data_IF_888733746387
#
_entry.id   IF_888733746387
#
_cell.length_a   1.000
_cell.length_b   1.000
_cell.length_c   1.000
_cell.angle_alpha   90.00
_cell.angle_beta   90.00
_cell.angle_gamma   90.00
#
_symmetry.space_group_name_H-M   'P 1'
#
loop_
_entity.id
_entity.type
_entity.pdbx_description
1 polymer ?
#
# COMPACT_ATOMS: atom_id res chain seq x y z
N UNK A 1 23.09 -31.40 9.41
CA UNK A 1 23.31 -30.84 8.76
C UNK A 1 22.08 -29.53 8.99
N UNK A 2 21.98 -28.60 10.11
CA UNK A 2 20.94 -28.02 11.11
C UNK A 2 20.22 -27.13 9.93
N UNK A 3 18.68 -27.64 10.14
CA UNK A 3 17.69 -26.26 9.87
C UNK A 3 17.41 -25.53 11.12
N UNK A 4 17.39 -23.94 10.45
CA UNK A 4 17.27 -23.07 11.28
C UNK A 4 15.51 -22.46 10.81
N UNK A 5 15.17 -22.98 11.98
CA UNK A 5 13.73 -22.36 12.26
C UNK A 5 13.63 -21.23 12.62
N UNK A 6 13.71 -20.19 12.17
CA UNK A 6 13.12 -18.61 12.63
C UNK A 6 11.63 -18.82 12.81
N UNK A 7 10.98 -19.19 13.74
CA UNK A 7 9.36 -18.72 14.26
C UNK A 7 9.16 -17.08 14.17
N UNK A 8 8.75 -16.79 13.21
CA UNK A 8 8.18 -14.93 12.78
C UNK A 8 6.61 -15.16 13.64
N UNK A 9 5.75 -14.53 14.67
CA UNK A 9 4.93 -14.51 14.75
C UNK A 9 3.56 -14.21 13.76
N UNK A 10 4.23 -13.87 12.95
CA UNK A 10 2.99 -12.86 11.84
C UNK A 10 1.88 -13.62 11.00
N UNK A 11 1.16 -13.47 10.54
CA UNK A 11 0.74 -14.74 9.63
C UNK A 11 1.52 -14.62 8.45
N UNK A 12 2.12 -16.03 8.26
CA UNK A 12 2.93 -15.93 7.09
C UNK A 12 1.27 -15.93 5.54
N UNK A 13 1.38 -15.22 4.82
CA UNK A 13 0.99 -15.06 3.64
C UNK A 13 1.34 -16.01 3.01
N UNK A 14 1.18 -17.39 3.29
CA UNK A 14 1.83 -18.81 1.91
C UNK A 14 1.31 -18.05 0.47
N UNK A 15 2.32 -17.86 -0.37
CA UNK A 15 1.51 -18.05 -1.68
C UNK A 15 2.38 -19.37 -2.17
N UNK A 16 1.49 -20.02 -2.59
CA UNK A 16 1.36 -21.39 -2.52
C UNK A 16 1.41 -21.35 -4.28
N UNK A 17 2.61 -21.78 -5.00
CA UNK A 17 2.71 -21.53 -5.83
C UNK A 17 2.22 -23.11 -6.58
N UNK A 18 1.30 -22.74 -7.25
CA UNK A 18 0.75 -23.74 -8.65
C UNK A 18 1.38 -24.13 -9.65
N UNK A 19 2.20 -24.96 -9.96
CA UNK A 19 3.28 -25.90 -10.81
C UNK A 19 1.73 -25.32 -12.47
N UNK A 20 2.47 -24.14 -12.78
CA UNK A 20 1.64 -23.27 -14.39
C UNK A 20 1.50 -21.80 -14.31
N UNK A 21 1.86 -21.02 -13.44
CA UNK A 21 1.59 -19.84 -13.30
C UNK A 21 3.14 -18.93 -13.86
N UNK A 22 3.68 -18.99 -14.36
CA UNK A 22 5.01 -18.22 -14.97
C UNK A 22 4.99 -16.84 -14.43
N UNK A 23 4.31 -16.40 -14.24
CA UNK A 23 3.93 -15.11 -14.01
C UNK A 23 4.40 -15.10 -12.47
N UNK A 24 5.63 -14.65 -11.89
CA UNK A 24 6.00 -13.97 -10.78
C UNK A 24 5.29 -13.03 -10.58
N UNK A 25 4.15 -13.03 -9.05
CA UNK A 25 3.74 -11.61 -8.86
C UNK A 25 4.60 -10.48 -8.89
N UNK A 26 4.32 -9.56 -9.89
CA UNK A 26 5.02 -8.64 -9.58
C UNK A 26 5.42 -7.70 -7.78
N UNK A 27 6.53 -7.38 -7.68
CA UNK A 27 6.46 -6.11 -6.28
C UNK A 27 5.95 -5.39 -6.05
N UNK A 28 4.81 -5.21 -6.55
CA UNK A 28 3.64 -4.49 -6.88
C UNK A 28 2.80 -5.51 -6.16
N UNK A 29 1.88 -6.35 -6.86
CA UNK A 29 1.31 -7.96 -6.47
C UNK A 29 0.97 -8.12 -5.24
N UNK A 30 2.42 -8.40 -4.84
CA UNK A 30 3.00 -8.55 -3.54
C UNK A 30 2.31 -7.24 -2.40
N UNK A 31 2.65 -6.43 -2.31
CA UNK A 31 2.50 -5.40 -1.87
C UNK A 31 0.27 -5.33 -1.99
N UNK A 32 -0.10 -5.47 -2.96
CA UNK A 32 -1.39 -5.29 -3.02
C UNK A 32 -2.33 -6.14 -2.52
N UNK A 33 -1.82 -7.36 -2.36
CA UNK A 33 -2.64 -8.66 -1.51
C UNK A 33 -2.43 -8.29 0.00
N UNK A 34 -1.35 -7.90 0.60
CA UNK A 34 -1.10 -7.22 2.19
C UNK A 34 -1.66 -6.17 2.70
N UNK A 35 -3.11 -5.27 2.03
CA UNK A 35 -2.90 -3.99 2.13
C UNK A 35 -5.18 -4.69 2.60
N UNK A 36 -5.67 -4.76 3.56
CA UNK A 36 -6.66 -5.00 3.60
C UNK A 36 -7.99 -3.99 3.32
N UNK A 37 -9.20 -4.60 3.06
CA UNK A 37 -10.00 -4.13 2.03
C UNK A 37 -10.16 -2.75 2.27
N UNK A 38 -9.90 -2.12 3.31
CA UNK A 38 -10.02 -0.67 3.99
C UNK A 38 -9.04 0.40 3.37
N UNK A 39 -8.11 -0.35 3.09
CA UNK A 39 -6.81 0.23 2.70
C UNK A 39 -6.94 0.08 1.54
N UNK A 40 -7.13 -1.12 0.50
CA UNK A 40 -7.34 -0.73 -0.75
C UNK A 40 -8.99 -0.01 -1.27
N UNK A 41 -9.22 0.02 -0.67
CA UNK A 41 -10.20 0.88 -0.80
C UNK A 41 -9.93 2.57 -1.00
N UNK A 42 -9.16 3.12 0.05
CA UNK A 42 -8.58 4.29 0.44
C UNK A 42 -7.59 4.52 -0.81
N UNK A 43 -6.84 3.66 -1.11
CA UNK A 43 -5.85 3.53 -2.28
C UNK A 43 -6.39 3.86 -3.16
N UNK A 44 -7.85 3.21 -4.22
CA UNK A 44 -8.60 3.68 -4.77
C UNK A 44 -9.13 5.04 -4.84
N UNK A 45 -9.28 4.91 -3.82
CA UNK A 45 -10.22 6.24 -3.31
C UNK A 45 -9.24 7.92 -3.41
N UNK A 46 -7.75 7.67 -3.56
CA UNK A 46 -6.98 8.67 -3.48
C UNK A 46 -6.75 9.19 -5.15
N UNK A 47 -6.30 10.67 -4.91
CA UNK A 47 -6.69 11.15 -6.76
C UNK A 47 -5.46 10.78 -7.46
N UNK A 48 -5.50 10.48 -8.23
CA UNK A 48 -3.95 10.13 -9.28
C UNK A 48 -3.24 11.64 -9.25
N UNK A 49 -4.07 12.66 -9.86
CA UNK A 49 -3.23 14.10 -10.23
C UNK A 49 -3.06 15.23 -10.07
N UNK A 50 -3.69 15.20 -8.68
CA UNK A 50 -3.42 16.40 -7.78
C UNK A 50 -3.67 15.72 -6.38
N UNK A 51 -2.78 16.37 -5.37
CA UNK A 51 -2.52 16.43 -4.43
C UNK A 51 -4.10 16.63 -3.45
N UNK A 52 -3.66 15.89 -2.39
CA UNK A 52 -4.91 15.75 -1.36
C UNK A 52 -4.92 15.69 0.33
N UNK A 53 -6.08 16.03 0.68
CA UNK A 53 -5.75 16.60 2.51
C UNK A 53 -6.45 15.17 3.46
N UNK A 54 -5.50 14.23 4.03
CA UNK A 54 -6.43 13.04 4.28
C UNK A 54 -7.72 13.60 5.09
N UNK A 55 -7.48 14.38 5.82
CA UNK A 55 -8.92 14.91 6.76
C UNK A 55 -9.86 15.47 6.29
N UNK A 56 -9.93 15.32 4.95
CA UNK A 56 -11.12 15.97 4.26
C UNK A 56 -11.15 14.28 3.03
N UNK A 57 -10.56 13.62 3.41
CA UNK A 57 -11.29 12.22 2.21
C UNK A 57 -12.24 11.19 3.00
N UNK A 58 -12.37 11.39 4.22
CA UNK A 58 -13.49 10.67 4.60
C UNK A 58 -12.29 9.37 5.45
N UNK A 59 -11.42 9.05 4.88
CA UNK A 59 -10.88 7.99 5.53
C UNK A 59 -9.93 7.92 6.57
N UNK A 60 -9.91 6.79 7.38
CA UNK A 60 -9.59 6.46 8.78
C UNK A 60 -7.92 7.09 8.68
N UNK A 61 -7.27 7.84 9.36
CA UNK A 61 -5.91 7.99 9.58
C UNK A 61 -5.08 6.89 9.68
N UNK A 62 -5.30 5.71 10.55
CA UNK A 62 -4.63 4.36 10.94
C UNK A 62 -4.56 3.95 9.06
N UNK A 63 -5.85 3.89 8.37
CA UNK A 63 -5.10 3.57 6.93
C UNK A 63 -4.40 4.40 5.96
N UNK A 64 -4.43 5.85 6.22
CA UNK A 64 -3.68 6.27 5.36
C UNK A 64 -2.31 6.73 5.56
N UNK A 65 -1.81 6.02 7.26
CA UNK A 65 -0.64 6.00 7.90
C UNK A 65 -0.04 4.93 7.13
N UNK A 66 -0.71 3.59 7.37
CA UNK A 66 0.06 2.61 7.04
C UNK A 66 0.15 2.68 5.08
N UNK A 67 -0.53 3.51 4.59
CA UNK A 67 -0.33 3.54 2.76
C UNK A 67 1.33 4.23 2.43
N UNK A 68 0.99 5.34 3.73
CA UNK A 68 2.31 6.55 3.96
C UNK A 68 3.45 5.29 3.87
N UNK A 69 3.24 4.76 5.35
CA UNK A 69 4.58 4.03 5.69
C UNK A 69 4.99 2.83 4.44
N UNK A 70 4.45 2.17 3.27
CA UNK A 70 4.08 1.79 2.64
C UNK A 70 4.72 2.40 0.99
N UNK A 71 5.26 3.74 1.51
CA UNK A 71 5.59 4.69 0.42
C UNK A 71 4.91 4.90 -0.83
N UNK A 72 3.36 4.35 -0.54
CA UNK A 72 2.14 4.36 -1.44
C UNK A 72 1.56 5.92 -1.99
N UNK A 73 1.61 6.80 -1.00
CA UNK A 73 1.43 8.01 -0.48
C UNK A 73 2.13 8.73 -0.08
N UNK A 74 2.72 10.06 -0.76
CA UNK A 74 3.76 10.96 0.19
C UNK A 74 2.96 12.62 0.86
N UNK A 75 3.93 12.88 1.93
CA UNK A 75 3.30 14.33 2.17
C UNK A 75 3.97 15.08 1.16
N UNK A 76 3.13 16.41 0.69
CA UNK A 76 3.82 17.86 -0.13
C UNK A 76 4.83 17.81 0.97
N UNK A 77 5.88 18.27 0.54
CA UNK A 77 7.09 19.37 1.84
C UNK A 77 6.45 20.39 1.45
N UNK A 78 5.60 21.08 2.36
CA UNK A 78 5.27 22.07 3.06
C UNK A 78 6.09 22.55 3.94
N UNK A 79 6.85 23.66 4.18
CA UNK A 79 8.05 24.10 5.45
C UNK A 79 7.19 24.07 6.90
N UNK A 80 5.82 23.61 6.86
CA UNK A 80 5.59 22.90 8.77
C UNK A 80 5.06 21.77 8.46
N UNK A 81 6.06 21.05 8.83
CA UNK A 81 5.52 19.52 9.61
C UNK A 81 4.48 18.67 8.25
N UNK A 82 5.54 18.51 7.50
CA UNK A 82 4.75 17.25 6.81
C UNK A 82 4.27 15.87 7.28
N UNK A 83 4.09 15.88 8.27
CA UNK A 83 3.12 14.73 9.71
C UNK A 83 2.20 15.19 9.81
N UNK A 84 1.41 14.18 9.10
CA UNK A 84 -0.32 14.68 10.10
C UNK A 84 -1.50 14.46 8.84
N UNK A 85 -2.83 14.47 9.84
CA UNK A 85 -3.87 14.47 8.96
C UNK A 85 -4.28 15.46 8.30
N UNK A 86 -3.71 16.41 8.71
CA UNK A 86 -3.45 18.20 7.78
C UNK A 86 -3.16 18.66 6.77
N UNK A 87 -1.89 17.84 6.76
CA UNK A 87 -0.59 17.76 5.48
C UNK A 87 -1.25 17.38 4.07
N UNK A 88 -0.80 18.39 3.42
CA UNK A 88 -0.70 17.76 2.01
C UNK A 88 -0.37 16.57 1.49
N UNK A 89 -1.09 15.85 0.95
CA UNK A 89 -0.21 14.02 0.24
C UNK A 89 -0.59 14.66 -0.97
N UNK A 90 0.43 13.30 -1.82
CA UNK A 90 -0.16 12.97 -2.85
C UNK A 90 0.68 11.43 -3.29
N UNK A 91 -0.11 10.91 -3.97
CA UNK A 91 0.33 9.22 -4.63
C UNK A 91 1.77 9.67 -5.32
N UNK A 92 2.13 8.64 -4.82
CA UNK A 92 3.67 8.06 -5.57
C UNK A 92 3.12 7.36 -7.09
N UNK A 93 4.08 7.15 -7.27
CA UNK A 93 4.45 6.23 -8.98
C UNK A 93 4.15 4.94 -8.23
N UNK A 94 4.97 4.40 -6.76
CA UNK A 94 4.55 3.06 -6.39
C UNK A 94 3.01 2.93 -6.36
N UNK A 95 2.38 4.15 -5.66
CA UNK A 95 1.05 3.68 -4.73
C UNK A 95 0.03 3.36 -6.22
N UNK A 96 0.29 4.24 -7.40
CA UNK A 96 -0.12 4.16 -9.19
C UNK A 96 0.05 2.64 -9.28
N UNK A 97 1.24 2.13 -9.25
CA UNK A 97 1.19 0.78 -9.95
C UNK A 97 0.86 -0.42 -8.43
N UNK A 98 1.19 0.15 -7.53
CA UNK A 98 0.20 -0.88 -6.73
C UNK A 98 -1.05 -0.92 -6.78
N UNK A 99 -1.95 0.37 -6.94
CA UNK A 99 -3.42 0.13 -7.33
C UNK A 99 -3.72 -0.31 -8.80
N UNK A 100 -3.09 -0.26 -9.77
CA UNK A 100 -2.76 -1.29 -11.17
C UNK A 100 -3.05 -2.19 -10.72
N UNK A 101 -1.86 -2.62 -9.84
CA UNK A 101 -1.61 -4.37 -9.55
C UNK A 101 -3.07 -4.57 -8.92
N UNK A 102 -3.81 -4.11 -8.05
CA UNK A 102 -5.23 -4.68 -7.63
C UNK A 102 -6.05 -3.91 -8.34
N UNK A 103 -6.14 -3.50 -9.42
CA UNK A 103 -7.41 -3.80 -10.37
C UNK A 103 -7.36 -4.52 -11.27
N UNK A 104 -6.35 -5.22 -11.90
CA UNK A 104 -5.50 -6.22 -12.92
C UNK A 104 -5.96 -8.17 -12.42
N UNK A 105 -6.35 -7.91 -10.81
CA UNK A 105 -6.44 -8.69 -9.58
C UNK A 105 -8.17 -9.11 -9.54
N UNK A 106 -9.18 -8.36 -9.85
CA UNK A 106 -10.50 -8.77 -10.28
C UNK A 106 -10.92 -9.71 -11.06
#
# INVERSE_FOLDING_TARGET
MSDYFVSSPLPRVVFQWRRGMTAHPTRYAIVAATLTPGQLRALRGIPLDRPFIPEHTGFQWPTLARLKAERLINAVKDGTDGWGKAALHVITDRGRRVREAAEGMA
#
